data_IF_115036130094
#
_entry.id   IF_115036130094
#
_cell.length_a   1.000
_cell.length_b   1.000
_cell.length_c   1.000
_cell.angle_alpha   90.00
_cell.angle_beta   90.00
_cell.angle_gamma   90.00
#
_symmetry.space_group_name_H-M   'P 1'
#
loop_
_entity.id
_entity.type
_entity.pdbx_description
1 polymer ?
#
# COMPACT_ATOMS: atom_id res chain seq x y z
N UNK A 1 -70.62 14.94 -17.48
CA UNK A 1 -69.19 14.31 -18.48
C UNK A 1 -67.81 14.33 -17.89
N UNK A 2 -67.48 13.11 -18.43
CA UNK A 2 -66.11 13.08 -17.99
C UNK A 2 -65.47 13.48 -16.95
N UNK A 3 -64.80 12.21 -16.23
CA UNK A 3 -63.82 12.54 -15.36
C UNK A 3 -62.46 13.20 -15.42
N UNK A 4 -61.66 13.59 -14.33
CA UNK A 4 -60.40 13.30 -14.34
C UNK A 4 -60.27 13.53 -12.51
N UNK A 5 -59.65 12.32 -11.65
CA UNK A 5 -58.47 12.72 -11.01
C UNK A 5 -57.11 12.78 -11.35
N UNK A 6 -56.75 13.94 -10.73
CA UNK A 6 -54.96 14.10 -10.38
C UNK A 6 -54.27 13.04 -9.57
N UNK A 7 -54.09 12.51 -9.36
CA UNK A 7 -52.97 11.32 -8.15
C UNK A 7 -52.12 11.92 -8.87
N UNK A 8 -51.12 12.78 -7.86
CA UNK A 8 -50.05 12.92 -7.87
C UNK A 8 -49.35 11.73 -7.43
N UNK A 9 -48.67 10.92 -7.79
CA UNK A 9 -47.58 10.17 -7.69
C UNK A 9 -46.56 10.49 -7.49
N UNK A 10 -46.14 10.55 -6.02
CA UNK A 10 -44.60 10.67 -5.88
C UNK A 10 -44.19 9.27 -6.01
N UNK A 11 -43.13 9.97 -6.87
CA UNK A 11 -41.89 8.59 -7.30
C UNK A 11 -40.92 8.56 -6.25
N UNK A 12 -40.97 7.82 -4.95
CA UNK A 12 -39.83 7.45 -4.88
C UNK A 12 -39.39 6.47 -5.60
N UNK A 13 -38.41 7.47 -5.69
CA UNK A 13 -36.90 6.70 -6.74
C UNK A 13 -36.35 5.51 -5.86
N UNK A 14 -36.27 4.44 -5.51
CA UNK A 14 -36.30 3.26 -4.76
C UNK A 14 -35.02 2.96 -5.96
N UNK A 15 -33.89 3.55 -5.67
CA UNK A 15 -32.76 3.07 -5.98
C UNK A 15 -32.52 1.72 -5.99
N UNK A 16 -32.98 0.62 -6.52
CA UNK A 16 -32.37 -0.51 -6.65
C UNK A 16 -31.17 -0.84 -7.00
N UNK A 17 -30.12 -0.42 -6.34
CA UNK A 17 -28.87 -0.65 -6.17
C UNK A 17 -28.76 -2.65 -6.17
N UNK A 18 -28.51 -3.61 -7.19
CA UNK A 18 -28.56 -4.77 -7.02
C UNK A 18 -26.91 -4.96 -7.56
N UNK A 19 -26.39 -5.12 -6.40
CA UNK A 19 -24.92 -6.09 -5.96
C UNK A 19 -24.17 -5.69 -5.03
N UNK A 20 -24.16 -6.56 -4.28
CA UNK A 20 -23.51 -6.46 -3.47
C UNK A 20 -21.39 -6.33 -3.51
N UNK A 21 -21.69 -5.20 -3.56
CA UNK A 21 -19.94 -4.69 -3.32
C UNK A 21 -20.20 -4.38 -1.49
N UNK A 22 -19.88 -5.50 -1.10
CA UNK A 22 -19.28 -5.08 0.35
C UNK A 22 -18.50 -5.15 0.09
N UNK A 23 -18.04 -4.37 1.02
CA UNK A 23 -16.50 -3.45 0.68
C UNK A 23 -16.07 -4.26 1.80
N UNK A 24 -14.97 -4.72 1.89
CA UNK A 24 -13.92 -6.01 2.54
C UNK A 24 -13.92 -5.69 3.70
N UNK A 25 -15.18 -6.62 4.93
CA UNK A 25 -15.68 -6.10 6.28
C UNK A 25 -13.52 -5.95 7.02
N UNK A 26 -13.61 -5.13 7.26
CA UNK A 26 -12.19 -4.48 7.93
C UNK A 26 -12.25 -4.77 9.48
N UNK A 27 -11.17 -5.67 9.60
CA UNK A 27 -11.16 -5.73 11.38
C UNK A 27 -10.26 -5.46 12.42
N UNK A 28 -9.88 -4.31 11.76
CA UNK A 28 -8.77 -3.32 12.52
C UNK A 28 -9.03 -1.99 11.79
N UNK A 29 -8.18 -0.65 12.69
CA UNK A 29 -8.53 0.95 11.64
C UNK A 29 -6.95 0.40 11.38
N UNK A 30 -7.05 1.38 10.35
CA UNK A 30 -6.08 1.68 9.19
C UNK A 30 -4.68 2.17 9.57
N UNK A 31 -3.50 2.04 9.46
CA UNK A 31 -2.51 2.52 10.10
C UNK A 31 -1.46 2.88 9.15
N UNK A 32 -0.78 4.20 9.06
CA UNK A 32 0.01 5.18 8.46
C UNK A 32 1.26 5.10 8.58
N UNK A 33 2.53 5.28 8.22
CA UNK A 33 3.27 4.92 8.80
C UNK A 33 4.11 6.13 7.02
N UNK A 34 5.39 6.80 7.65
CA UNK A 34 5.71 7.71 6.64
C UNK A 34 6.94 6.81 6.20
N UNK A 35 7.31 6.80 4.86
CA UNK A 35 8.78 6.54 4.15
C UNK A 35 10.04 7.22 5.00
N UNK A 36 11.21 6.57 5.12
CA UNK A 36 12.41 7.06 5.42
C UNK A 36 13.29 7.23 4.32
N UNK A 37 14.00 7.98 3.31
CA UNK A 37 14.58 8.43 2.30
C UNK A 37 15.71 7.50 2.57
N UNK A 38 16.38 6.37 2.09
CA UNK A 38 17.56 5.57 2.01
C UNK A 38 18.60 6.17 1.36
N UNK A 39 18.53 6.94 -0.30
CA UNK A 39 19.04 7.17 -0.40
C UNK A 39 19.49 9.02 -0.49
N UNK A 40 19.49 9.41 0.27
CA UNK A 40 19.16 11.16 0.20
C UNK A 40 20.03 11.93 -0.27
N UNK A 41 21.44 11.41 -0.71
CA UNK A 41 22.01 12.10 -1.06
C UNK A 41 22.21 11.26 -3.18
N UNK A 42 21.43 10.47 -3.15
CA UNK A 42 21.93 10.25 -4.90
C UNK A 42 20.81 11.14 -5.90
N UNK A 43 21.36 11.79 -6.58
CA UNK A 43 20.79 12.65 -7.71
C UNK A 43 19.53 12.34 -8.33
N UNK A 44 19.64 10.80 -8.65
CA UNK A 44 18.24 10.18 -9.28
C UNK A 44 17.28 9.74 -8.36
N UNK A 45 17.12 10.47 -6.59
CA UNK A 45 16.15 9.83 -6.16
C UNK A 45 15.85 11.40 -5.29
N UNK A 46 15.59 11.98 -5.82
CA UNK A 46 15.88 13.94 -5.23
C UNK A 46 14.03 13.70 -4.54
N UNK A 47 14.53 13.80 -3.38
CA UNK A 47 13.41 14.02 -2.01
C UNK A 47 12.56 12.70 -2.18
N UNK A 48 12.65 11.49 -2.54
CA UNK A 48 12.49 10.48 -2.48
C UNK A 48 11.61 10.52 -0.92
N UNK A 49 9.92 10.26 -0.99
CA UNK A 49 9.62 10.45 0.30
C UNK A 49 8.05 9.52 0.18
N UNK A 50 7.51 9.37 0.96
CA UNK A 50 6.22 8.25 0.87
C UNK A 50 5.30 7.98 2.40
N UNK A 51 4.42 7.39 1.64
CA UNK A 51 3.90 6.80 2.68
C UNK A 51 2.93 5.21 2.80
N UNK A 52 3.39 4.43 3.56
CA UNK A 52 2.25 2.78 3.75
C UNK A 52 1.36 3.20 4.68
N UNK A 53 0.10 2.93 3.71
CA UNK A 53 -0.96 2.07 4.68
C UNK A 53 -1.28 1.11 4.62
N UNK A 54 -1.78 0.36 5.95
CA UNK A 54 -2.22 -0.94 5.59
C UNK A 54 -3.49 -0.97 6.63
N UNK A 55 -4.07 -1.84 6.41
CA UNK A 55 -5.29 -2.48 7.40
C UNK A 55 -5.77 -3.67 7.29
N UNK A 56 -5.52 -4.33 8.43
CA UNK A 56 -6.09 -5.91 8.46
C UNK A 56 -7.54 -6.49 7.92
N UNK A 57 -8.02 -7.18 7.46
CA UNK A 57 -9.38 -8.01 7.07
C UNK A 57 -9.89 -8.30 7.50
N UNK A 58 -10.97 -8.75 7.92
CA UNK A 58 -11.88 -10.15 8.35
C UNK A 58 -10.76 -11.30 7.63
N UNK A 59 -10.81 -11.49 6.86
CA UNK A 59 -10.34 -12.37 5.94
C UNK A 59 -8.80 -13.37 6.41
N UNK A 60 -8.30 -12.21 7.13
CA UNK A 60 -7.28 -12.93 7.55
C UNK A 60 -5.58 -12.05 6.46
N UNK A 61 -6.24 -11.21 5.18
CA UNK A 61 -5.21 -11.10 4.81
C UNK A 61 -4.84 -9.11 5.26
N UNK A 62 -3.65 -8.87 5.13
CA UNK A 62 -3.46 -7.62 5.43
C UNK A 62 -3.21 -6.68 3.93
N UNK A 63 -4.40 -5.68 3.78
CA UNK A 63 -4.31 -4.62 2.59
C UNK A 63 -3.30 -3.84 2.63
N UNK A 64 -2.56 -3.40 1.73
CA UNK A 64 -1.12 -2.50 2.12
C UNK A 64 -1.36 -1.88 0.94
N UNK A 65 -1.36 -0.97 0.49
CA UNK A 65 -1.55 0.50 -0.29
C UNK A 65 0.15 1.00 0.14
N UNK A 66 0.91 1.35 -0.67
CA UNK A 66 2.35 1.88 -0.47
C UNK A 66 1.93 3.56 -1.49
N UNK A 67 2.50 4.71 -1.25
CA UNK A 67 2.76 5.72 -2.56
C UNK A 67 3.94 6.34 -2.18
N UNK A 68 4.81 6.62 -3.07
CA UNK A 68 6.01 6.88 -3.01
C UNK A 68 6.34 8.17 -4.53
N UNK A 69 7.14 9.12 -3.81
CA UNK A 69 7.66 10.10 -4.99
C UNK A 69 8.66 10.09 -4.79
N UNK A 70 9.93 11.59 -5.75
CA UNK A 70 10.76 11.63 -5.77
C UNK A 70 11.70 10.51 -6.46
N UNK A 71 11.36 9.15 -6.74
CA UNK A 71 11.63 8.18 -7.69
C UNK A 71 12.33 8.22 -8.93
N UNK A 72 13.52 7.33 -9.17
CA UNK A 72 14.00 7.56 -10.89
C UNK A 72 12.63 7.26 -11.53
N UNK A 73 12.41 8.55 -12.52
CA UNK A 73 11.01 8.09 -13.61
C UNK A 73 10.72 6.91 -14.01
N UNK A 74 10.05 6.27 -14.67
CA UNK A 74 9.86 4.91 -15.65
C UNK A 74 10.66 4.07 -15.12
N UNK A 75 10.56 3.90 -13.70
CA UNK A 75 11.49 2.42 -13.04
C UNK A 75 10.60 1.31 -12.28
N UNK A 76 11.13 0.61 -12.81
CA UNK A 76 9.88 -0.53 -12.15
C UNK A 76 10.56 -0.42 -10.38
N UNK A 77 9.45 -0.76 -9.80
CA UNK A 77 9.80 -1.23 -8.23
C UNK A 77 8.94 -2.10 -7.78
N UNK A 78 9.34 -2.54 -6.66
CA UNK A 78 8.74 -3.91 -6.02
C UNK A 78 8.74 -3.69 -4.74
N UNK A 79 8.06 -4.03 -3.32
CA UNK A 79 7.99 -3.85 -2.26
C UNK A 79 7.83 -5.11 -1.38
N UNK A 80 8.38 -5.15 -0.16
CA UNK A 80 8.87 -6.18 0.85
C UNK A 80 8.71 -5.94 2.57
N UNK A 81 7.56 -6.57 3.02
CA UNK A 81 8.21 -7.21 4.30
C UNK A 81 8.88 -7.53 4.39
N UNK A 82 10.09 -7.24 5.92
CA UNK A 82 10.90 -7.64 6.25
C UNK A 82 10.96 -7.98 7.70
N UNK A 83 11.62 -9.13 8.06
CA UNK A 83 12.22 -9.37 10.07
C UNK A 83 13.19 -7.96 10.25
N UNK A 84 13.13 -8.13 11.57
CA UNK A 84 14.50 -7.15 12.18
C UNK A 84 15.74 -7.77 12.02
N UNK A 85 16.58 -7.67 11.30
CA UNK A 85 17.93 -8.14 11.02
C UNK A 85 18.84 -8.00 11.68
N UNK A 86 19.85 -8.37 11.87
CA UNK A 86 21.26 -9.01 12.53
C UNK A 86 22.26 -6.82 12.07
N UNK A 87 22.43 -6.66 11.59
CA UNK A 87 23.08 -5.80 11.11
C UNK A 87 22.67 -4.16 12.15
N UNK A 88 21.72 -4.44 12.44
CA UNK A 88 21.16 -2.94 13.58
C UNK A 88 20.47 -3.60 14.49
N UNK A 89 20.09 -3.71 15.61
CA UNK A 89 18.96 -4.09 16.68
C UNK A 89 17.77 -2.87 17.06
N UNK A 90 18.24 -1.74 16.53
CA UNK A 90 17.56 -0.69 17.18
C UNK A 90 16.77 0.24 15.36
N UNK A 91 17.55 0.22 14.36
CA UNK A 91 17.27 0.84 13.35
C UNK A 91 16.84 -0.43 12.41
N UNK A 92 15.25 -0.37 11.99
CA UNK A 92 15.09 -1.62 11.37
C UNK A 92 15.03 -1.08 9.79
N UNK A 93 15.21 0.07 9.56
CA UNK A 93 15.83 0.46 7.87
C UNK A 93 17.31 0.04 7.96
N UNK A 94 18.31 0.22 8.90
CA UNK A 94 19.26 -0.52 8.55
C UNK A 94 19.80 -2.26 9.25
N UNK A 95 18.63 -2.35 9.43
CA UNK A 95 18.63 -4.30 10.00
C UNK A 95 19.42 -5.33 9.16
N UNK A 96 18.87 -5.19 7.94
CA UNK A 96 18.96 -6.05 6.76
C UNK A 96 18.51 -7.56 7.36
N UNK A 97 16.83 -7.54 7.50
CA UNK A 97 16.30 -8.47 7.61
C UNK A 97 15.71 -9.22 6.63
N UNK A 98 15.76 -10.31 6.74
CA UNK A 98 14.65 -11.34 5.49
C UNK A 98 13.64 -11.00 5.24
N UNK A 99 12.87 -10.62 4.04
CA UNK A 99 11.94 -10.69 3.18
C UNK A 99 10.92 -11.49 3.79
N UNK A 100 9.79 -11.53 4.23
CA UNK A 100 8.49 -12.26 4.17
C UNK A 100 7.47 -12.09 3.47
N UNK A 101 7.30 -12.98 3.17
CA UNK A 101 5.52 -13.45 2.67
C UNK A 101 5.82 -12.66 1.40
N UNK A 102 6.83 -12.69 0.23
CA UNK A 102 7.15 -12.26 -0.86
C UNK A 102 6.75 -10.84 -1.00
N UNK A 103 6.68 -10.26 -2.23
CA UNK A 103 6.36 -9.05 -2.59
C UNK A 103 4.85 -8.78 -2.53
N UNK A 104 5.01 -7.36 -1.95
CA UNK A 104 2.92 -6.58 -2.23
C UNK A 104 3.06 -6.80 -3.27
N UNK A 105 1.71 -7.21 -3.54
CA UNK A 105 1.20 -7.23 -4.92
C UNK A 105 2.05 -7.72 -6.02
N UNK A 106 2.33 -6.67 -6.94
CA UNK A 106 2.54 -6.59 -8.09
C UNK A 106 4.06 -5.56 -7.84
N UNK A 107 4.88 -5.73 -9.31
CA UNK A 107 5.77 -5.01 -9.55
C UNK A 107 5.45 -3.89 -10.60
N UNK A 108 6.08 -2.24 -9.93
CA UNK A 108 4.82 -0.90 -10.36
C UNK A 108 5.81 -0.38 -11.49
N UNK A 109 5.67 0.18 -12.42
CA UNK A 109 6.81 1.52 -12.70
C UNK A 109 6.26 2.38 -12.46
N UNK A 110 6.91 3.09 -11.82
CA UNK A 110 7.17 5.03 -11.29
C UNK A 110 6.48 5.30 -12.74
N UNK A 111 5.90 6.43 -12.22
CA UNK A 111 5.16 7.47 -13.72
C UNK A 111 6.67 8.27 -14.08
N UNK A 112 6.55 9.47 -14.99
CA UNK A 112 7.19 10.45 -15.73
C UNK A 112 7.96 11.13 -14.29
N UNK A 113 7.22 11.94 -13.65
CA UNK A 113 7.53 12.43 -12.49
C UNK A 113 8.17 11.96 -11.40
N UNK A 114 8.39 10.34 -11.22
CA UNK A 114 8.72 9.33 -10.02
C UNK A 114 7.63 9.53 -8.97
N UNK A 115 6.78 9.38 -9.04
CA UNK A 115 5.53 8.96 -8.47
C UNK A 115 5.18 7.45 -8.92
N UNK A 116 4.80 6.78 -7.62
CA UNK A 116 4.72 5.43 -7.66
C UNK A 116 3.41 4.95 -6.29
N UNK A 117 2.71 4.10 -6.79
CA UNK A 117 1.39 3.44 -6.39
C UNK A 117 1.66 2.15 -6.18
N UNK A 118 2.00 1.31 -5.00
CA UNK A 118 1.76 -0.25 -5.15
C UNK A 118 0.82 -0.79 -4.03
N UNK A 119 -0.30 -1.55 -4.31
CA UNK A 119 -1.04 -2.19 -3.69
C UNK A 119 -0.95 -3.67 -3.61
N UNK A 120 -1.19 -4.26 -2.67
CA UNK A 120 -1.06 -5.77 -2.67
C UNK A 120 -2.11 -6.02 -1.23
N UNK A 121 -2.30 -7.87 -1.54
CA UNK A 121 -2.99 -8.07 -0.26
C UNK A 121 -2.09 -9.68 -0.07
N UNK A 122 -1.81 -9.51 1.92
CA UNK A 122 -0.82 -10.27 1.98
C UNK A 122 -1.51 -11.47 3.46
N UNK A 123 -1.19 -12.49 2.96
CA UNK A 123 -1.68 -13.25 4.60
C UNK A 123 -1.39 -12.89 5.71
N UNK A 124 -1.83 -12.50 6.67
CA UNK A 124 -1.46 -11.96 7.96
C UNK A 124 -0.49 -12.87 9.09
N UNK A 125 -0.78 -13.77 9.01
CA UNK A 125 -0.31 -14.89 9.95
C UNK A 125 1.57 -15.10 8.94
N UNK A 126 1.88 -14.81 7.78
CA UNK A 126 3.08 -15.31 7.09
C UNK A 126 3.65 -13.86 7.17
N UNK A 127 3.00 -12.50 7.96
CA UNK A 127 3.71 -11.27 8.37
C UNK A 127 4.10 -11.14 10.05
N UNK A 128 4.15 -12.29 10.17
CA UNK A 128 4.42 -12.12 12.31
C UNK A 128 5.96 -12.53 11.81
N UNK A 129 6.15 -10.77 12.55
CA UNK A 129 7.40 -10.88 13.17
C UNK A 129 7.91 -9.62 11.94
N UNK A 130 7.03 -8.91 11.23
CA UNK A 130 7.55 -7.93 10.57
C UNK A 130 7.71 -6.38 10.93
N UNK A 131 9.00 -6.28 10.46
CA UNK A 131 9.63 -4.92 11.42
C UNK A 131 9.79 -3.67 10.24
N UNK A 132 9.71 -3.67 9.08
CA UNK A 132 9.63 -2.75 8.34
C UNK A 132 8.89 -3.28 6.95
N UNK A 133 9.04 -1.97 6.33
CA UNK A 133 8.63 -2.28 4.72
C UNK A 133 9.59 -1.59 3.75
N UNK A 134 10.13 -2.17 2.75
CA UNK A 134 11.14 -1.76 1.72
C UNK A 134 10.36 -1.35 0.46
N UNK A 135 10.40 -0.55 -0.35
CA UNK A 135 10.99 -0.23 -2.04
C UNK A 135 12.01 -0.90 -2.08
N UNK A 136 11.92 -1.20 -3.57
CA UNK A 136 13.63 -2.09 -4.12
C UNK A 136 13.32 -1.42 -5.47
N UNK A 137 14.20 -1.35 -6.59
CA UNK A 137 14.50 -1.39 -7.81
C UNK A 137 14.21 -2.82 -8.47
N UNK A 138 13.42 -2.90 -8.93
CA UNK A 138 13.09 -4.16 -9.35
C UNK A 138 14.23 -4.99 -10.09
N UNK A 139 14.88 -4.23 -11.05
CA UNK A 139 15.82 -4.36 -11.67
C UNK A 139 17.60 -4.98 -11.04
N UNK A 140 17.55 -4.47 -9.46
CA UNK A 140 18.54 -4.57 -8.49
C UNK A 140 18.13 -4.27 -6.86
N UNK A 141 17.62 -5.65 -6.39
CA UNK A 141 17.17 -5.16 -5.43
C UNK A 141 18.24 -4.82 -4.11
N UNK A 142 19.29 -4.83 -4.51
CA UNK A 142 20.11 -4.07 -3.42
C UNK A 142 19.76 -3.04 -3.07
N UNK A 143 19.43 -2.41 -4.09
CA UNK A 143 18.63 -0.57 -4.44
C UNK A 143 17.33 -0.71 -3.73
N UNK A 144 17.33 0.09 -2.31
CA UNK A 144 16.34 0.42 -1.22
C UNK A 144 16.30 2.16 -1.46
N UNK A 145 15.63 2.99 -2.28
CA UNK A 145 15.10 4.32 -1.92
C UNK A 145 14.74 4.52 -1.12
N UNK A 146 13.96 3.75 -0.52
CA UNK A 146 12.76 4.11 0.45
C UNK A 146 12.41 2.48 1.78
N UNK A 147 12.31 3.19 3.01
CA UNK A 147 12.24 2.33 4.09
C UNK A 147 11.35 2.74 5.14
N UNK A 148 10.17 1.95 5.61
CA UNK A 148 9.36 2.92 6.51
C UNK A 148 9.31 1.56 7.32
N UNK A 149 9.72 1.66 9.00
CA UNK A 149 9.94 0.91 10.49
C UNK A 149 7.95 0.62 10.49
N UNK A 150 7.60 -0.42 10.95
CA UNK A 150 6.06 -0.39 11.22
C UNK A 150 6.28 -0.22 13.30
N UNK A 151 7.36 -0.16 13.43
CA UNK A 151 7.28 -0.11 15.26
C UNK A 151 8.16 1.18 15.21
#
# INVERSE_FOLDING_TARGET
MKKIALIALIGTLALASCGKNTAPEVTGTSKTIAFKAMLPNDAAYKGSAGTAKYIDLSSGDRATTLTATGLKANTKYLAHYHTMGAASTTDACASSGDVLNGMIGDAMTSDANGALTLKGLQNIAALNGAAYINIHEAAALSVVPLCAPLK
#
